data_IF_622966360920
#
_entry.id   IF_622966360920
#
_cell.length_a   1.000
_cell.length_b   1.000
_cell.length_c   1.000
_cell.angle_alpha   90.00
_cell.angle_beta   90.00
_cell.angle_gamma   90.00
#
_symmetry.space_group_name_H-M   'P 1'
#
loop_
_entity.id
_entity.type
_entity.pdbx_description
1 polymer ?
#
# COMPACT_ATOMS: atom_id res chain seq x y z
N UNK A 1 -6.47 -18.59 -18.49
CA UNK A 1 -4.83 -18.57 -18.90
C UNK A 1 -4.61 -17.40 -18.09
N UNK A 2 -4.49 -16.36 -18.83
CA UNK A 2 -3.97 -15.19 -17.77
C UNK A 2 -4.14 -14.44 -16.28
N UNK A 3 -5.70 -14.90 -16.50
CA UNK A 3 -6.25 -14.43 -15.39
C UNK A 3 -5.75 -14.79 -14.25
N UNK A 4 -6.01 -16.28 -14.44
CA UNK A 4 -5.59 -17.02 -13.49
C UNK A 4 -4.19 -17.23 -13.17
N UNK A 5 -2.95 -16.75 -13.53
CA UNK A 5 -1.63 -16.65 -13.58
C UNK A 5 -1.18 -15.28 -12.69
N UNK A 6 -2.39 -14.19 -13.14
CA UNK A 6 -1.98 -12.85 -12.18
C UNK A 6 -2.62 -13.18 -11.40
N UNK A 7 -3.92 -13.86 -10.69
CA UNK A 7 -4.54 -14.02 -9.92
C UNK A 7 -3.16 -14.66 -8.80
N UNK A 8 -2.93 -15.83 -9.54
CA UNK A 8 -1.97 -17.22 -8.81
C UNK A 8 -0.61 -15.89 -7.91
N UNK A 9 -0.26 -15.52 -8.88
CA UNK A 9 1.28 -14.22 -8.52
C UNK A 9 0.52 -13.33 -7.60
N UNK A 10 -0.87 -12.65 -7.50
CA UNK A 10 -0.74 -11.91 -6.84
C UNK A 10 -1.27 -12.85 -4.84
N UNK A 11 -1.81 -13.62 -5.04
CA UNK A 11 -2.06 -14.84 -3.89
C UNK A 11 -0.63 -15.11 -3.43
N UNK A 12 0.34 -15.10 -4.32
CA UNK A 12 1.71 -15.57 -3.77
C UNK A 12 2.37 -14.44 -3.12
N UNK A 13 2.40 -13.20 -3.83
CA UNK A 13 3.06 -12.54 -3.16
C UNK A 13 1.85 -12.24 -2.35
N UNK A 14 0.73 -12.07 -2.09
CA UNK A 14 -0.09 -11.90 -0.31
C UNK A 14 0.68 -12.33 0.73
N UNK A 15 0.85 -13.95 0.26
CA UNK A 15 1.56 -14.55 1.36
C UNK A 15 3.08 -14.11 1.88
N UNK A 16 3.51 -14.06 0.63
CA UNK A 16 5.26 -13.30 0.94
C UNK A 16 4.68 -12.24 1.35
N UNK A 17 3.99 -11.02 1.44
CA UNK A 17 4.27 -10.35 1.95
C UNK A 17 3.71 -10.18 3.36
N UNK A 18 2.27 -10.64 4.16
CA UNK A 18 1.62 -11.15 5.68
C UNK A 18 2.83 -12.51 5.46
N UNK A 19 4.04 -13.29 5.12
CA UNK A 19 4.75 -13.65 6.13
C UNK A 19 5.82 -12.56 6.28
N UNK A 20 6.07 -12.04 5.90
CA UNK A 20 7.25 -10.92 6.01
C UNK A 20 6.91 -10.38 7.28
N UNK A 21 7.62 -10.31 8.31
CA UNK A 21 7.50 -10.12 9.82
C UNK A 21 7.47 -8.21 9.64
N UNK A 22 6.27 -7.68 10.13
CA UNK A 22 6.02 -6.02 10.57
C UNK A 22 7.43 -5.61 11.67
N UNK A 23 7.94 -4.47 10.85
CA UNK A 23 9.16 -3.54 11.79
C UNK A 23 8.26 -3.41 13.05
N UNK A 24 9.15 -3.84 14.27
CA UNK A 24 8.73 -3.11 15.71
C UNK A 24 8.21 -1.23 15.65
N UNK A 25 7.01 -0.93 15.74
CA UNK A 25 6.71 0.30 15.81
C UNK A 25 8.07 1.64 16.58
N UNK A 26 9.02 2.10 15.89
CA UNK A 26 10.06 2.76 16.22
C UNK A 26 9.94 4.24 15.75
N UNK A 27 9.00 4.83 16.17
CA UNK A 27 8.92 6.57 15.82
C UNK A 27 9.49 6.79 14.01
N UNK A 28 10.18 7.84 13.89
CA UNK A 28 10.49 7.85 12.69
C UNK A 28 11.18 6.86 11.81
N UNK A 29 11.49 5.55 12.22
CA UNK A 29 12.49 4.59 11.45
C UNK A 29 11.14 3.72 10.93
N UNK A 30 9.89 3.67 11.01
CA UNK A 30 8.88 3.21 10.66
C UNK A 30 7.49 3.92 10.01
N UNK A 31 7.07 3.75 9.14
CA UNK A 31 5.29 4.43 8.33
C UNK A 31 4.52 3.42 8.86
N UNK A 32 3.82 3.71 10.19
CA UNK A 32 2.61 2.66 10.31
C UNK A 32 1.08 3.45 8.79
N UNK A 33 1.10 2.52 8.03
CA UNK A 33 0.11 3.33 7.25
C UNK A 33 -1.34 2.66 7.48
N UNK A 34 -2.08 2.97 7.30
CA UNK A 34 -3.79 2.97 7.43
C UNK A 34 -4.28 2.91 6.04
N UNK A 35 -4.31 2.58 5.00
CA UNK A 35 -5.08 2.05 3.75
C UNK A 35 -6.91 1.68 4.21
N UNK A 36 -7.61 2.76 3.60
CA UNK A 36 -8.85 3.05 3.30
C UNK A 36 -9.18 2.37 1.86
N UNK A 37 -9.37 1.32 1.77
CA UNK A 37 -10.04 1.13 0.26
C UNK A 37 -11.75 1.41 0.05
N UNK A 38 -11.99 1.37 -1.40
CA UNK A 38 -13.52 2.15 -1.59
C UNK A 38 -14.50 1.33 -1.18
N UNK A 39 -14.41 0.01 -1.23
CA UNK A 39 -15.25 -0.99 -0.37
C UNK A 39 -15.67 0.01 0.90
N UNK A 40 -15.08 -0.01 1.60
CA UNK A 40 -15.05 0.95 3.12
C UNK A 40 -14.26 0.12 4.46
N UNK A 41 -13.58 -0.80 3.23
CA UNK A 41 -12.36 -1.93 4.40
C UNK A 41 -11.21 -1.23 4.66
N UNK A 42 -10.53 -1.14 6.26
CA UNK A 42 -9.55 -0.32 5.92
C UNK A 42 -7.83 -1.60 6.29
N UNK A 43 -7.22 -1.24 5.56
CA UNK A 43 -6.27 -2.00 5.90
C UNK A 43 -5.08 -1.78 6.73
N UNK A 44 -4.61 -1.81 7.46
CA UNK A 44 -3.17 -1.65 7.98
C UNK A 44 -1.92 -2.22 8.29
N UNK A 45 -0.52 -1.82 7.63
CA UNK A 45 0.69 -2.53 8.28
C UNK A 45 1.96 -1.26 8.53
N UNK A 46 2.56 -1.63 9.20
CA UNK A 46 4.23 -1.46 9.38
C UNK A 46 5.07 -1.39 8.32
N UNK A 47 5.84 -0.44 7.87
CA UNK A 47 6.73 -0.48 6.92
C UNK A 47 7.75 0.12 7.68
N UNK A 48 9.03 -0.08 6.79
CA UNK A 48 10.64 0.29 7.75
C UNK A 48 10.27 1.78 6.59
N UNK A 49 10.74 2.78 7.13
CA UNK A 49 10.64 4.56 6.64
C UNK A 49 11.63 4.52 5.59
N UNK A 50 12.65 3.85 5.28
CA UNK A 50 13.95 2.93 4.02
C UNK A 50 12.81 2.46 2.82
N UNK A 51 11.59 2.07 3.49
CA UNK A 51 10.93 1.39 2.09
C UNK A 51 10.39 2.05 1.30
N UNK A 52 10.11 1.55 -0.03
CA UNK A 52 9.60 2.68 -1.35
C UNK A 52 8.18 1.98 -0.65
N UNK A 53 7.24 4.26 -1.64
CA UNK A 53 6.03 3.88 -2.36
C UNK A 53 5.76 2.60 -2.77
N UNK A 54 6.29 2.06 -3.61
CA UNK A 54 5.79 1.26 -4.52
C UNK A 54 5.59 -0.37 -4.32
N UNK A 55 6.30 -0.57 -2.83
CA UNK A 55 6.11 -1.96 -1.53
C UNK A 55 4.40 -1.63 -1.43
N UNK A 56 4.35 -0.23 -0.91
CA UNK A 56 2.99 -0.15 -0.40
C UNK A 56 1.72 -0.17 -2.01
N UNK A 57 1.79 0.34 -2.68
CA UNK A 57 1.14 0.29 -4.10
C UNK A 57 1.14 -1.76 -4.48
N UNK A 58 2.15 -2.28 -4.18
CA UNK A 58 1.82 -3.88 -4.26
C UNK A 58 1.10 -4.40 -3.04
N UNK A 59 1.18 -3.56 -1.77
CA UNK A 59 0.61 -4.15 -0.48
C UNK A 59 -0.84 -4.20 -0.69
N UNK A 60 -1.22 -2.68 -1.62
CA UNK A 60 -2.59 -2.01 -1.89
C UNK A 60 -3.33 -2.96 -2.40
N UNK A 61 -2.40 -3.52 -3.85
CA UNK A 61 -2.75 -4.54 -5.36
C UNK A 61 -3.06 -6.05 -4.72
N UNK A 62 -2.12 -6.60 -3.64
CA UNK A 62 -2.25 -7.78 -3.30
C UNK A 62 -3.05 -8.00 -2.15
N UNK A 63 -3.52 -6.84 -1.12
CA UNK A 63 -4.39 -7.29 0.26
C UNK A 63 -5.58 -6.91 0.08
N UNK A 64 -6.02 -5.94 -1.21
CA UNK A 64 -7.26 -5.94 -1.19
C UNK A 64 -7.94 -6.85 -1.61
N UNK A 65 -9.59 -7.25 -1.37
CA UNK A 65 -10.40 -8.54 -1.74
C UNK A 65 -10.69 -8.86 -3.05
N UNK A 66 -10.87 -7.38 -3.67
CA UNK A 66 -11.29 -7.61 -5.43
C UNK A 66 -10.22 -6.76 -6.27
N UNK A 67 -9.69 -7.30 -7.27
CA UNK A 67 -9.04 -6.84 -8.21
C UNK A 67 -9.68 -5.54 -8.97
N UNK A 68 -10.55 -5.03 -8.33
CA UNK A 68 -11.35 -3.71 -8.89
C UNK A 68 -11.13 -2.52 -7.98
N UNK A 69 -10.95 -1.75 -8.46
CA UNK A 69 -10.48 -0.91 -9.45
C UNK A 69 -8.96 -1.76 -9.85
N UNK A 70 -9.24 -1.96 -11.91
CA UNK A 70 -7.84 -2.33 -12.03
C UNK A 70 -6.85 -1.37 -11.87
N UNK A 71 -6.65 0.01 -11.96
CA UNK A 71 -6.24 1.00 -11.85
C UNK A 71 -6.44 1.72 -10.92
N UNK A 72 -5.49 2.18 -9.57
CA UNK A 72 -5.90 2.65 -8.45
C UNK A 72 -4.32 3.71 -8.71
N UNK A 73 -5.05 4.69 -7.56
CA UNK A 73 -3.54 5.78 -6.85
C UNK A 73 -3.75 5.59 -5.35
N UNK A 74 -2.71 5.57 -5.06
CA UNK A 74 -2.84 6.06 -3.28
C UNK A 74 -2.78 7.53 -3.10
N UNK A 75 -3.98 8.32 -2.27
CA UNK A 75 -3.47 9.81 -2.13
C UNK A 75 -3.91 9.48 0.26
N UNK A 76 -2.93 10.72 0.33
CA UNK A 76 -2.91 10.98 1.63
C UNK A 76 -4.32 11.49 2.22
N UNK A 77 -4.80 11.73 3.41
CA UNK A 77 -5.96 11.98 3.51
C UNK A 77 -5.39 13.95 4.08
N UNK A 78 -4.67 14.68 4.77
CA UNK A 78 -4.93 15.18 4.90
C UNK A 78 -3.06 16.26 4.77
N UNK A 79 -3.08 16.86 4.32
CA UNK A 79 -3.81 17.23 3.01
C UNK A 79 -3.78 16.26 2.20
N UNK A 80 -4.65 16.18 1.27
CA UNK A 80 -4.94 15.21 -0.16
C UNK A 80 -3.95 15.83 -1.03
N UNK A 81 -3.06 14.68 -0.88
CA UNK A 81 -1.91 14.84 -1.62
C UNK A 81 -2.12 13.03 -2.86
N UNK A 82 -1.71 12.98 -4.45
CA UNK A 82 -1.69 11.99 -4.56
C UNK A 82 -0.33 11.05 -4.13
N UNK A 83 0.32 9.89 -3.62
CA UNK A 83 1.34 9.57 -4.08
C UNK A 83 1.89 8.78 -5.45
N UNK A 84 2.62 9.58 -6.49
CA UNK A 84 3.02 9.11 -7.75
C UNK A 84 4.32 8.80 -7.95
N UNK A 85 5.12 9.42 -6.96
CA UNK A 85 6.64 9.38 -6.97
C UNK A 85 7.08 7.47 -6.23
N UNK A 86 6.84 6.64 -7.23
CA UNK A 86 6.91 5.02 -6.75
C UNK A 86 7.74 4.47 -5.95
N UNK A 87 9.32 5.42 -6.48
CA UNK A 87 10.40 5.23 -5.95
C UNK A 87 11.09 5.81 -4.85
N UNK A 88 10.26 6.67 -4.29
CA UNK A 88 10.80 7.64 -3.23
C UNK A 88 10.32 7.14 -2.30
N UNK A 89 11.04 6.69 -0.62
CA UNK A 89 10.81 6.39 0.16
C UNK A 89 10.10 7.04 1.30
N UNK A 90 9.06 6.12 1.89
CA UNK A 90 7.87 6.61 3.28
C UNK A 90 8.90 7.50 4.05
N UNK A 91 9.71 7.75 4.23
CA UNK A 91 10.53 8.58 4.99
C UNK A 91 10.33 10.04 4.16
N UNK A 92 10.75 10.20 3.02
CA UNK A 92 11.36 11.12 2.25
C UNK A 92 9.43 11.93 1.76
N UNK A 93 8.64 10.82 2.09
CA UNK A 93 7.12 10.84 1.58
C UNK A 93 6.23 11.90 2.79
N UNK A 94 7.22 11.69 3.79
CA UNK A 94 6.63 12.72 4.60
C UNK A 94 5.41 11.44 5.80
N UNK A 95 5.63 9.82 5.27
CA UNK A 95 4.57 9.30 5.56
C UNK A 95 4.98 8.39 7.04
N UNK A 96 5.98 9.23 7.85
CA UNK A 96 6.73 8.61 8.61
C UNK A 96 5.99 9.39 9.56
N UNK A 97 6.13 9.30 11.59
CA UNK A 97 5.36 8.00 12.11
C UNK A 97 4.34 6.72 11.94
N UNK A 98 3.85 7.75 10.87
CA UNK A 98 2.35 6.73 10.51
C UNK A 98 1.26 8.12 9.46
N UNK A 99 0.40 7.33 8.34
CA UNK A 99 -0.30 8.12 7.70
C UNK A 99 -1.43 7.40 7.18
N UNK A 100 -2.20 7.87 7.07
CA UNK A 100 -3.61 7.61 6.50
C UNK A 100 -3.63 7.82 5.14
N UNK A 101 -3.43 6.67 4.45
CA UNK A 101 -3.86 6.11 2.54
C UNK A 101 -5.59 6.04 2.11
N UNK A 102 -5.69 6.72 1.26
CA UNK A 102 -7.06 6.16 0.95
C UNK A 102 -6.67 6.06 -0.94
N UNK A 103 -7.03 4.41 -0.89
CA UNK A 103 -7.20 3.87 -2.33
C UNK A 103 -8.26 4.49 -3.52
N UNK A 104 -7.79 5.49 -4.13
CA UNK A 104 -8.78 5.37 -5.64
C UNK A 104 -9.07 5.33 -6.73
N UNK A 105 -9.77 5.11 -6.89
CA UNK A 105 -10.06 4.44 -8.66
C UNK A 105 -9.62 5.38 -9.34
N UNK A 106 -8.62 4.78 -10.33
CA UNK A 106 -8.44 5.25 -11.93
C UNK A 106 -8.95 5.42 -12.70
N UNK A 107 -9.78 5.95 -13.18
CA UNK A 107 -10.62 5.69 -14.73
C UNK A 107 -9.25 6.09 -15.58
N UNK A 108 -9.48 5.23 -16.66
CA UNK A 108 -8.63 4.83 -17.64
C UNK A 108 -8.75 6.48 -18.94
#
# INVERSE_FOLDING_TARGET
AAAEEEEAKRKARREEILAAPEPAPNGSSTAKLSLRLPSGERLQRTFLADETLEEVYQWAHCCRATLQPAAFELCTSFPTRVLAERSATLGSLGLTPSSALVLRAVEP
#
